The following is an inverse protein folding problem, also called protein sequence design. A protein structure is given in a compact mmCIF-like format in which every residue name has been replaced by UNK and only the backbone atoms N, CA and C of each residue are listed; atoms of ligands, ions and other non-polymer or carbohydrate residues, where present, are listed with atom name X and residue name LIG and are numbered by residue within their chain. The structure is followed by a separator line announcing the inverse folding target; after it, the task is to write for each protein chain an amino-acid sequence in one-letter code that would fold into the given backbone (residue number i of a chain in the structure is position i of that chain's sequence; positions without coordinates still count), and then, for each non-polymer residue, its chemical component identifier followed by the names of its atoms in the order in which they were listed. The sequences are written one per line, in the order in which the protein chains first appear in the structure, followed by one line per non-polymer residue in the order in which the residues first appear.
data_IF_655156704502
#
_entry.id   IF_655156704502
#
_cell.length_a   1.000
_cell.length_b   1.000
_cell.length_c   1.000
_cell.angle_alpha   90.00
_cell.angle_beta   90.00
_cell.angle_gamma   90.00
#
_symmetry.space_group_name_H-M   'P 1'
#
loop_
_entity.id
_entity.type
_entity.pdbx_description
1 polymer ?
#
# COMPACT_ATOMS: atom_id res chain seq x y z
N UNK A 1 -25.45 65.14 -17.61
CA UNK A 1 -25.24 63.95 -17.80
C UNK A 1 -23.71 63.40 -17.05
N UNK A 2 -23.91 63.00 -16.08
CA UNK A 2 -22.58 62.71 -15.47
C UNK A 2 -22.35 60.98 -15.98
N UNK A 3 -21.16 61.01 -16.89
CA UNK A 3 -20.70 59.83 -17.21
C UNK A 3 -19.24 59.89 -16.27
N UNK A 4 -19.28 59.23 -15.18
CA UNK A 4 -18.36 58.95 -14.53
C UNK A 4 -17.71 58.00 -15.15
N UNK A 5 -16.98 57.46 -16.37
CA UNK A 5 -16.31 56.71 -16.78
C UNK A 5 -14.96 56.54 -15.89
N UNK A 6 -14.78 55.55 -15.16
CA UNK A 6 -13.67 55.61 -13.83
C UNK A 6 -12.52 54.92 -15.07
N UNK A 7 -11.83 55.92 -15.29
CA UNK A 7 -10.64 55.08 -15.88
C UNK A 7 -9.46 54.55 -15.12
N UNK A 8 -10.05 53.49 -14.43
CA UNK A 8 -8.93 52.62 -14.18
C UNK A 8 -7.24 52.82 -14.50
N UNK A 9 -6.22 53.41 -13.67
CA UNK A 9 -4.89 53.47 -14.41
C UNK A 9 -4.14 52.54 -14.73
N UNK A 10 -4.00 52.64 -16.46
CA UNK A 10 -3.41 51.53 -16.98
C UNK A 10 -2.35 50.89 -16.19
N UNK A 11 -1.91 51.26 -14.97
CA UNK A 11 -0.59 50.61 -13.89
C UNK A 11 -1.78 49.64 -12.49
N UNK A 12 -2.50 50.34 -12.32
CA UNK A 12 -3.68 49.94 -11.41
C UNK A 12 -4.62 48.54 -12.08
N UNK A 13 -4.84 48.50 -13.11
CA UNK A 13 -4.93 47.85 -14.08
C UNK A 13 -3.96 46.38 -13.82
N UNK A 14 -2.98 46.50 -14.62
CA UNK A 14 -1.56 45.33 -14.78
C UNK A 14 -1.63 44.94 -13.38
N UNK A 15 -1.55 45.76 -12.07
CA UNK A 15 -1.47 45.22 -10.56
C UNK A 15 -2.62 44.32 -10.05
N UNK A 16 -3.61 44.53 -10.56
CA UNK A 16 -5.38 43.76 -10.37
C UNK A 16 -4.85 42.42 -11.06
N UNK A 17 -4.60 42.63 -12.06
CA UNK A 17 -4.70 41.23 -13.36
C UNK A 17 -3.46 40.42 -12.77
N UNK A 18 -2.25 40.58 -12.29
CA UNK A 18 -1.50 39.75 -12.02
C UNK A 18 -1.47 39.17 -10.94
N UNK A 19 -2.23 40.38 -9.85
CA UNK A 19 -2.26 39.95 -8.50
C UNK A 19 -3.59 38.63 -8.77
N UNK A 20 -4.71 38.69 -9.10
CA UNK A 20 -5.26 37.73 -9.50
C UNK A 20 -5.36 36.07 -10.45
N UNK A 21 -4.34 36.47 -10.97
CA UNK A 21 -3.38 35.67 -11.36
C UNK A 21 -2.45 34.41 -10.86
N UNK A 22 -1.75 35.42 -9.66
CA UNK A 22 -0.59 34.59 -8.77
C UNK A 22 -1.42 33.86 -8.28
N UNK A 23 -2.50 34.48 -7.46
CA UNK A 23 -3.59 33.84 -6.70
C UNK A 23 -3.92 32.49 -7.09
N UNK A 24 -4.44 32.43 -8.30
CA UNK A 24 -5.16 31.51 -9.12
C UNK A 24 -4.00 30.31 -9.44
N UNK A 25 -3.15 30.78 -9.94
CA UNK A 25 -1.82 30.08 -9.60
C UNK A 25 -1.39 28.80 -8.73
N UNK A 26 -1.49 29.71 -7.35
CA UNK A 26 -1.44 29.12 -6.01
C UNK A 26 -2.33 28.18 -5.82
N UNK A 27 -3.64 28.36 -5.52
CA UNK A 27 -4.70 27.60 -5.66
C UNK A 27 -4.74 26.21 -6.44
N UNK A 28 -4.46 26.82 -7.67
CA UNK A 28 -4.00 25.49 -8.26
C UNK A 28 -3.11 24.64 -8.10
N UNK A 29 -2.12 25.31 -8.10
CA UNK A 29 -1.01 24.17 -7.02
C UNK A 29 -1.01 23.52 -5.97
N UNK A 30 -1.69 24.23 -5.08
CA UNK A 30 -2.11 23.40 -3.95
C UNK A 30 -3.59 22.05 -4.15
N UNK A 31 -4.07 22.41 -4.73
CA UNK A 31 -5.61 21.50 -5.15
C UNK A 31 -4.75 20.44 -6.11
N UNK A 32 -3.62 20.89 -7.01
CA UNK A 32 -2.88 19.82 -7.67
C UNK A 32 -2.21 18.75 -7.14
N UNK A 33 -1.45 19.33 -5.87
CA UNK A 33 -0.47 19.00 -4.98
C UNK A 33 -1.38 17.98 -4.27
N UNK A 34 -2.20 18.43 -3.42
CA UNK A 34 -3.03 17.74 -2.45
C UNK A 34 -3.53 16.32 -4.21
N UNK A 35 -4.08 16.31 -4.96
CA UNK A 35 -4.46 15.02 -5.64
C UNK A 35 -3.15 14.05 -6.27
N UNK A 36 -1.65 15.06 -6.62
CA UNK A 36 -0.16 14.36 -6.79
C UNK A 36 0.09 13.61 -5.68
N UNK A 37 -0.14 13.95 -3.79
CA UNK A 37 -0.05 13.37 -2.83
C UNK A 37 -1.19 11.97 -2.62
N UNK A 38 -0.48 10.65 -3.01
CA UNK A 38 -1.52 9.64 -2.71
C UNK A 38 -2.17 9.82 -1.51
N UNK A 39 -3.34 10.52 -1.00
CA UNK A 39 -4.05 10.37 -0.10
C UNK A 39 -4.27 8.80 0.05
N UNK A 40 -3.55 8.56 0.32
CA UNK A 40 -3.22 6.87 0.81
C UNK A 40 -3.02 6.24 1.96
N UNK A 41 -3.45 6.74 3.06
CA UNK A 41 -3.83 6.33 4.42
C UNK A 41 -5.51 5.69 4.75
N UNK A 42 -6.41 5.66 3.80
CA UNK A 42 -7.59 4.77 4.27
C UNK A 42 -6.99 3.33 4.51
N UNK A 43 -8.02 2.41 5.05
CA UNK A 43 -7.70 0.82 5.70
C UNK A 43 -7.13 0.31 4.20
N UNK A 44 -6.04 -0.06 4.11
CA UNK A 44 -5.59 -0.80 3.12
C UNK A 44 -5.48 -2.09 3.39
N UNK A 45 -6.47 -2.78 2.87
CA UNK A 45 -6.55 -4.20 2.36
C UNK A 45 -6.40 -4.83 1.51
N UNK A 46 -5.43 -6.60 1.81
CA UNK A 46 -5.13 -6.78 0.89
C UNK A 46 -5.63 -8.26 1.04
N UNK A 47 -6.25 -8.67 -0.28
CA UNK A 47 -6.97 -10.18 -0.81
C UNK A 47 -5.89 -11.15 -0.74
N UNK A 48 -5.73 -12.31 -0.10
CA UNK A 48 -4.94 -13.14 0.09
C UNK A 48 -6.01 -14.33 0.27
N UNK A 49 -5.36 -14.81 -1.06
CA UNK A 49 -6.32 -16.77 -1.19
C UNK A 49 -5.15 -17.55 -0.59
N UNK A 50 -5.39 -18.77 0.72
CA UNK A 50 -4.97 -19.38 1.05
C UNK A 50 -4.86 -20.52 0.53
N UNK A 51 -4.33 -21.33 0.05
CA UNK A 51 -4.48 -22.81 -0.65
C UNK A 51 -3.58 -23.68 -0.18
N UNK A 52 -3.52 -24.92 -0.05
CA UNK A 52 -2.44 -25.85 -0.08
C UNK A 52 -1.92 -26.26 -1.20
N UNK A 53 -0.82 -25.92 -1.67
CA UNK A 53 -0.18 -26.65 -3.43
C UNK A 53 -0.40 -27.72 -3.55
N UNK A 54 -1.05 -27.75 -4.84
CA UNK A 54 -1.27 -29.37 -5.26
C UNK A 54 -0.12 -30.39 -4.88
N UNK A 55 1.25 -30.34 -4.41
CA UNK A 55 1.57 -31.69 -4.01
C UNK A 55 1.34 -31.64 -2.03
N UNK A 56 0.39 -31.01 -1.75
CA UNK A 56 0.15 -30.68 -0.34
C UNK A 56 1.23 -30.99 0.56
N UNK A 57 2.13 -30.29 0.68
CA UNK A 57 3.41 -30.20 1.17
C UNK A 57 3.35 -28.58 1.78
N UNK A 58 3.30 -27.77 0.97
CA UNK A 58 3.74 -26.25 1.72
C UNK A 58 1.90 -25.55 1.47
N UNK A 59 1.75 -24.26 2.20
CA UNK A 59 1.11 -23.24 1.93
C UNK A 59 1.51 -21.97 0.65
N UNK A 60 0.50 -22.10 -0.12
CA UNK A 60 0.63 -20.82 -1.08
C UNK A 60 -0.22 -20.21 -0.69
N UNK A 61 -0.39 -18.73 -0.76
CA UNK A 61 -0.81 -17.59 -0.54
C UNK A 61 -1.03 -16.77 -1.57
N UNK A 62 -1.65 -16.77 -2.10
CA UNK A 62 -2.17 -16.00 -3.65
C UNK A 62 -2.35 -14.53 -3.57
N UNK A 63 -1.34 -13.71 -3.99
CA UNK A 63 -1.85 -12.48 -3.62
C UNK A 63 -3.78 -11.72 -4.60
N UNK A 64 -4.62 -11.74 -4.13
CA UNK A 64 -5.64 -12.14 -4.98
C UNK A 64 -5.91 -10.08 -5.55
N UNK A 65 -5.50 -9.31 -4.23
CA UNK A 65 -5.51 -7.93 -4.62
C UNK A 65 -4.83 -7.35 -3.74
N UNK A 66 -3.88 -6.23 -3.93
CA UNK A 66 -3.11 -4.95 -3.01
C UNK A 66 -3.31 -4.29 -3.28
N UNK A 67 -3.55 -2.90 -2.51
CA UNK A 67 -3.26 -1.70 -2.17
C UNK A 67 -2.06 -1.32 -3.23
N UNK A 68 -2.03 -0.40 -3.70
CA UNK A 68 -1.14 0.51 -5.31
C UNK A 68 -0.25 1.29 -3.86
N UNK A 69 1.24 0.64 -4.38
CA UNK A 69 2.12 1.72 -3.74
C UNK A 69 2.90 0.21 -2.09
N UNK A 70 2.54 -0.51 -2.50
CA UNK A 70 3.45 -1.62 -1.20
C UNK A 70 4.31 -1.82 -2.03
N UNK A 71 5.75 -2.10 -0.89
CA UNK A 71 6.74 -2.49 -1.39
C UNK A 71 6.99 -3.94 -0.74
N UNK A 72 7.50 -5.22 -0.97
CA UNK A 72 8.18 -6.12 -0.73
C UNK A 72 8.83 -5.82 0.87
N UNK A 73 9.52 -4.71 0.74
CA UNK A 73 10.07 -4.09 1.96
C UNK A 73 9.91 -3.64 3.30
N UNK A 74 8.63 -3.18 2.53
CA UNK A 74 8.29 -2.32 4.15
C UNK A 74 6.70 -3.44 4.52
N UNK A 75 6.40 -4.63 3.64
CA UNK A 75 5.32 -5.33 4.36
C UNK A 75 5.87 -6.44 4.70
N UNK A 76 5.50 -7.11 5.98
CA UNK A 76 5.81 -7.91 6.95
C UNK A 76 4.87 -8.98 7.01
N UNK A 77 5.66 -10.20 6.94
CA UNK A 77 4.84 -11.28 7.46
C UNK A 77 4.90 -11.77 8.68
N UNK A 78 3.98 -12.19 9.41
CA UNK A 78 3.43 -12.78 10.88
C UNK A 78 2.73 -14.26 11.05
N UNK A 79 3.56 -14.83 11.03
CA UNK A 79 3.31 -16.38 11.55
C UNK A 79 2.71 -16.34 13.04
N UNK A 80 1.73 -16.51 13.69
CA UNK A 80 1.67 -16.94 14.93
C UNK A 80 0.64 -18.33 15.49
N UNK A 81 1.74 -18.90 15.98
CA UNK A 81 1.17 -20.45 16.67
C UNK A 81 -0.13 -20.21 17.33
N UNK A 82 -0.93 -21.07 17.23
CA UNK A 82 -1.92 -21.24 17.94
C UNK A 82 -2.02 -21.10 19.88
N UNK A 83 -0.85 -21.46 20.20
CA UNK A 83 -0.72 -20.68 21.52
C UNK A 83 -0.18 -19.35 21.43
N UNK A 84 -0.27 -18.40 20.25
CA UNK A 84 -0.04 -16.72 20.72
C UNK A 84 1.23 -16.70 20.63
N UNK A 85 2.42 -17.61 20.06
CA UNK A 85 3.56 -17.29 20.12
C UNK A 85 4.29 -17.12 18.52
N UNK A 86 4.57 -15.66 18.92
CA UNK A 86 5.37 -15.69 17.15
C UNK A 86 6.04 -16.45 16.57
N UNK A 87 6.25 -17.25 15.99
CA UNK A 87 7.12 -17.95 14.72
C UNK A 87 7.93 -17.59 13.96
N UNK A 88 7.26 -16.76 13.21
CA UNK A 88 7.77 -15.62 11.89
C UNK A 88 7.48 -14.14 11.90
N UNK A 89 8.62 -13.46 11.83
CA UNK A 89 7.93 -11.92 11.94
C UNK A 89 9.00 -11.33 10.88
N UNK A 90 8.82 -11.08 10.03
CA UNK A 90 10.07 -10.81 8.77
C UNK A 90 9.38 -9.82 7.22
N UNK A 91 10.06 -9.04 6.78
CA UNK A 91 9.54 -8.57 5.61
C UNK A 91 9.50 -9.29 4.40
N UNK A 92 8.74 -9.28 3.54
CA UNK A 92 8.63 -10.42 2.36
C UNK A 92 10.06 -10.10 1.60
N UNK A 93 10.44 -9.84 1.64
CA UNK A 93 12.05 -9.06 0.83
C UNK A 93 13.33 -10.16 2.10
N UNK A 94 13.02 -10.25 3.10
CA UNK A 94 14.23 -11.12 3.73
C UNK A 94 13.39 -12.42 4.08
N UNK A 95 12.03 -12.85 4.13
CA UNK A 95 11.76 -14.11 4.15
C UNK A 95 12.70 -15.30 3.37
N UNK A 96 13.38 -16.01 3.85
CA UNK A 96 14.00 -17.04 3.43
C UNK A 96 13.54 -18.53 3.53
N UNK A 97 13.68 -19.26 2.80
CA UNK A 97 12.70 -20.54 2.53
C UNK A 97 13.75 -21.62 3.76
N UNK A 98 15.12 -21.62 4.03
CA UNK A 98 15.89 -23.09 5.10
C UNK A 98 15.47 -21.85 6.30
N UNK A 99 15.44 -20.51 6.52
CA UNK A 99 15.56 -20.08 7.71
C UNK A 99 14.59 -19.89 8.43
N UNK A 100 12.89 -19.57 7.59
CA UNK A 100 12.21 -19.08 8.07
C UNK A 100 10.77 -20.16 7.61
N UNK A 101 11.14 -21.26 6.66
CA UNK A 101 10.16 -21.99 6.00
C UNK A 101 8.97 -21.30 5.17
N UNK A 102 9.65 -20.19 5.01
CA UNK A 102 8.27 -19.40 4.28
C UNK A 102 9.74 -18.28 3.33
N UNK A 103 8.58 -18.17 1.95
CA UNK A 103 9.28 -17.08 1.22
C UNK A 103 8.63 -16.43 0.04
N UNK A 104 8.41 -15.11 -0.42
CA UNK A 104 8.18 -14.42 -1.19
C UNK A 104 8.59 -14.83 -3.02
N UNK A 105 7.31 -14.61 -3.98
CA UNK A 105 7.49 -14.92 -4.92
C UNK A 105 6.53 -13.79 -5.79
N UNK A 106 7.79 -12.41 -6.09
CA UNK A 106 6.75 -11.78 -6.55
C UNK A 106 7.71 -11.10 -7.79
N UNK A 107 7.00 -10.29 -9.15
CA UNK A 107 7.42 -10.47 -10.11
C UNK A 107 8.03 -8.54 -10.17
N UNK A 108 8.31 -7.91 -9.09
CA UNK A 108 9.20 -6.67 -8.92
C UNK A 108 9.32 -6.09 -7.89
N UNK A 109 9.39 -4.77 -7.93
CA UNK A 109 10.28 -3.72 -6.45
C UNK A 109 8.62 -3.70 -5.70
N UNK A 110 7.69 -3.64 -6.48
CA UNK A 110 6.11 -3.74 -5.76
C UNK A 110 5.31 -5.12 -5.85
N UNK A 111 4.61 -5.24 -4.71
CA UNK A 111 3.69 -6.12 -4.80
C UNK A 111 2.45 -5.72 -5.24
N UNK A 112 1.81 -6.91 -6.28
CA UNK A 112 1.03 -6.88 -7.32
C UNK A 112 0.00 -8.03 -7.26
N UNK A 113 -1.03 -8.15 -7.39
CA UNK A 113 -1.81 -9.17 -7.53
C UNK A 113 -1.48 -10.61 -8.58
N UNK A 114 -1.56 -11.70 -7.91
CA UNK A 114 -0.81 -12.70 -8.47
C UNK A 114 0.36 -13.29 -7.95
N UNK A 115 1.01 -12.17 -7.24
CA UNK A 115 2.48 -12.43 -6.48
C UNK A 115 1.56 -13.79 -5.33
N UNK A 116 2.63 -14.61 -5.19
CA UNK A 116 2.39 -15.55 -4.26
C UNK A 116 3.74 -15.63 -3.21
N UNK A 117 3.05 -15.94 -1.74
CA UNK A 117 3.84 -16.55 -0.53
C UNK A 117 3.51 -18.14 -0.86
N UNK A 118 4.95 -18.81 -0.02
CA UNK A 118 5.03 -19.81 0.12
C UNK A 118 5.12 -20.26 1.48
N UNK A 119 4.38 -21.12 2.16
CA UNK A 119 5.12 -21.26 3.28
C UNK A 119 4.83 -22.91 3.85
N UNK A 120 5.73 -23.34 4.45
CA UNK A 120 6.16 -24.74 4.95
C UNK A 120 5.43 -25.12 5.63
N UNK A 121 4.20 -26.39 5.08
CA UNK A 121 3.05 -26.84 5.71
C UNK A 121 3.60 -28.45 6.82
N UNK A 122 4.98 -28.50 6.71
CA UNK A 122 5.67 -29.45 7.58
C UNK A 122 5.79 -28.89 9.02
N UNK A 123 6.29 -27.09 8.93
CA UNK A 123 6.87 -26.72 9.96
C UNK A 123 6.02 -25.83 10.25
N UNK A 124 4.57 -25.13 9.67
CA UNK A 124 3.80 -24.68 10.15
C UNK A 124 2.80 -25.35 9.62
N UNK A 125 1.93 -25.99 10.52
CA UNK A 125 1.06 -27.25 10.21
C UNK A 125 -0.40 -25.75 10.36
N UNK A 126 -1.52 -26.60 10.39
CA UNK A 126 -3.03 -26.10 10.58
C UNK A 126 -3.01 -25.17 12.06
N UNK A 127 -3.79 -24.19 11.92
CA UNK A 127 -4.01 -23.36 12.81
C UNK A 127 -2.84 -21.92 13.37
N UNK A 128 -2.28 -22.10 12.50
CA UNK A 128 -1.07 -21.15 12.50
C UNK A 128 -2.27 -19.61 12.00
N UNK A 129 -2.26 -18.62 12.24
CA UNK A 129 -2.48 -17.44 11.97
C UNK A 129 -1.43 -16.67 11.20
N UNK A 130 -1.97 -16.57 10.11
CA UNK A 130 -1.00 -15.63 9.25
C UNK A 130 -1.39 -14.40 9.02
N UNK A 131 -0.60 -12.86 9.36
CA UNK A 131 -1.17 -11.59 9.63
C UNK A 131 -0.33 -10.74 8.76
N UNK A 132 -0.51 -10.27 7.72
CA UNK A 132 0.47 -9.47 6.98
C UNK A 132 0.03 -7.87 7.24
N UNK A 133 1.13 -7.21 7.87
CA UNK A 133 0.74 -5.77 8.55
C UNK A 133 2.19 -4.75 7.59
N UNK A 134 1.70 -3.68 7.02
CA UNK A 134 2.96 -2.49 6.60
C UNK A 134 2.98 -1.38 7.94
N UNK A 135 2.27 -0.13 7.35
CA UNK A 135 1.73 0.68 8.74
C UNK A 135 0.20 0.05 9.54
N UNK A 136 -0.70 -0.62 8.87
CA UNK A 136 -1.30 -0.86 8.83
C UNK A 136 -1.81 -2.62 8.86
N UNK A 137 -2.65 -3.14 9.25
CA UNK A 137 -2.86 -4.75 8.89
C UNK A 137 -3.46 -4.93 7.93
N UNK A 138 -2.74 -5.50 6.65
CA UNK A 138 -3.37 -5.40 5.86
C UNK A 138 -4.35 -6.63 5.11
N UNK A 139 -3.64 -7.73 5.68
CA UNK A 139 -4.56 -9.10 6.05
C UNK A 139 -3.88 -10.13 7.28
N UNK A 140 -5.26 -10.66 7.48
CA UNK A 140 -5.43 -11.58 8.73
C UNK A 140 -6.49 -13.12 7.98
N UNK A 141 -5.29 -13.79 8.24
CA UNK A 141 -6.10 -15.18 8.29
C UNK A 141 -5.54 -16.42 8.77
N UNK A 142 -6.19 -17.71 8.76
CA UNK A 142 -5.80 -18.71 9.79
C UNK A 142 -5.27 -19.74 8.46
N UNK A 143 -4.08 -20.86 8.87
CA UNK A 143 -3.85 -22.03 7.63
C UNK A 143 -4.72 -22.91 8.10
N UNK A 144 -5.32 -23.52 6.77
CA UNK A 144 -6.75 -24.45 7.38
C UNK A 144 -6.78 -25.10 5.92
#
# INVERSE_FOLDING_TARGET
MRCDRQAVSPVIATILLVAITVVLAAVLYVMVSGLLTPAGNGPQIMGVVLSKTGDGKNWSLEIASTPLGLSPATVHLQLIAPGGQTAVYKTFSTLNWPADGAVYFGNGTAIVAGDRLLVDAVRYPTDYQVLISSTTILYSGTLR
#
